data_IF_440338461579
#
_entry.id   IF_440338461579
#
_cell.length_a   1.000
_cell.length_b   1.000
_cell.length_c   1.000
_cell.angle_alpha   90.00
_cell.angle_beta   90.00
_cell.angle_gamma   90.00
#
_symmetry.space_group_name_H-M   'P 1'
#
loop_
_entity.id
_entity.type
_entity.pdbx_description
1 polymer ?
#
# COMPACT_ATOMS: atom_id res chain seq x y z
N UNK A 1 4.37 -48.56 26.17
CA UNK A 1 3.77 -49.79 25.39
C UNK A 1 2.99 -49.41 24.07
N UNK A 2 4.42 -49.65 22.93
CA UNK A 2 3.70 -49.16 21.56
C UNK A 2 2.66 -50.21 20.57
N UNK A 3 1.45 -49.68 20.52
CA UNK A 3 0.64 -50.07 19.54
C UNK A 3 1.17 -50.03 18.62
N UNK A 4 1.69 -51.48 17.89
CA UNK A 4 1.92 -51.55 16.65
C UNK A 4 0.74 -51.47 15.32
N UNK A 5 0.51 -50.73 14.99
CA UNK A 5 -0.79 -50.56 13.72
C UNK A 5 -0.42 -51.45 12.89
N UNK A 6 -0.60 -52.66 13.09
CA UNK A 6 -0.18 -53.68 11.51
C UNK A 6 -1.67 -53.54 10.80
N UNK A 7 -1.08 -53.00 9.57
CA UNK A 7 -2.31 -52.85 8.90
C UNK A 7 -2.69 -53.87 7.88
N UNK A 8 -4.17 -54.62 7.63
CA UNK A 8 -4.91 -56.06 7.50
C UNK A 8 -4.20 -55.68 5.99
N UNK A 9 -3.58 -57.14 5.13
CA UNK A 9 -4.09 -57.19 4.11
C UNK A 9 -4.96 -56.89 3.07
N UNK A 10 -6.18 -57.28 3.81
CA UNK A 10 -7.73 -56.54 3.76
C UNK A 10 -7.72 -55.58 3.09
N UNK A 11 -7.65 -54.27 4.30
CA UNK A 11 -7.29 -53.38 4.45
C UNK A 11 -6.64 -52.40 3.41
N UNK A 12 -5.45 -52.84 2.71
CA UNK A 12 -5.08 -52.59 1.71
C UNK A 12 -5.13 -52.89 0.32
N UNK A 13 -6.15 -53.79 0.07
CA UNK A 13 -6.58 -54.27 -0.94
C UNK A 13 -7.85 -53.66 -1.06
N UNK A 14 -8.75 -53.24 0.27
CA UNK A 14 -9.67 -52.06 -0.40
C UNK A 14 -9.75 -50.94 -0.86
N UNK A 15 -8.30 -50.33 0.27
CA UNK A 15 -7.60 -48.96 -0.40
C UNK A 15 -7.08 -49.36 -1.96
N UNK A 16 -6.77 -50.29 -2.09
CA UNK A 16 -5.85 -50.31 -4.03
C UNK A 16 -7.47 -50.12 -5.02
N UNK A 17 -8.75 -50.34 -4.53
CA UNK A 17 -10.02 -50.45 -5.33
C UNK A 17 -10.27 -48.68 -5.51
N UNK A 18 -9.80 -47.78 -4.47
CA UNK A 18 -9.98 -46.57 -4.58
C UNK A 18 -8.96 -45.77 -5.65
N UNK A 19 -7.78 -46.54 -5.86
CA UNK A 19 -6.79 -45.45 -6.73
C UNK A 19 -7.36 -45.13 -7.74
N UNK A 20 -8.16 -46.19 -9.13
CA UNK A 20 -8.84 -45.44 -10.26
C UNK A 20 -9.45 -44.32 -10.06
N UNK A 21 -10.06 -44.39 -8.93
CA UNK A 21 -11.01 -43.07 -9.24
C UNK A 21 -10.48 -41.68 -8.55
N UNK A 22 -9.50 -42.06 -7.40
CA UNK A 22 -8.88 -41.04 -6.93
C UNK A 22 -7.79 -40.33 -7.92
N UNK A 23 -7.40 -41.10 -9.02
CA UNK A 23 -6.42 -41.24 -10.13
C UNK A 23 -7.38 -40.35 -11.06
N UNK A 24 -8.45 -40.87 -11.11
CA UNK A 24 -9.88 -40.00 -12.62
C UNK A 24 -10.25 -38.34 -11.47
N UNK A 25 -9.72 -38.71 -10.68
CA UNK A 25 -10.12 -37.26 -9.80
C UNK A 25 -9.29 -36.50 -10.13
N UNK A 26 -7.83 -37.05 -9.47
CA UNK A 26 -6.68 -36.23 -9.73
C UNK A 26 -6.35 -35.72 -11.19
N UNK A 27 -6.57 -36.34 -12.07
CA UNK A 27 -6.53 -36.19 -13.34
C UNK A 27 -7.41 -35.24 -14.09
N UNK A 28 -8.76 -35.07 -13.45
CA UNK A 28 -9.71 -34.06 -13.91
C UNK A 28 -9.39 -32.77 -13.15
N UNK A 29 -8.94 -33.27 -11.98
CA UNK A 29 -8.24 -31.09 -11.10
C UNK A 29 -6.60 -31.03 -11.75
N UNK A 30 -6.14 -31.73 -12.04
CA UNK A 30 -4.94 -31.22 -13.07
C UNK A 30 -5.37 -30.70 -14.20
N UNK A 31 -5.93 -31.57 -15.24
CA UNK A 31 -6.62 -31.51 -16.00
C UNK A 31 -7.48 -29.58 -16.35
N UNK A 32 -8.14 -29.45 -15.25
CA UNK A 32 -9.09 -28.58 -15.07
C UNK A 32 -7.74 -27.40 -15.00
N UNK A 33 -6.50 -27.38 -14.02
CA UNK A 33 -5.73 -26.34 -13.43
C UNK A 33 -4.94 -25.93 -15.08
N UNK A 34 -4.44 -26.96 -15.81
CA UNK A 34 -3.97 -26.56 -16.64
C UNK A 34 -4.64 -25.87 -17.81
N UNK A 35 -6.01 -26.60 -17.92
CA UNK A 35 -6.69 -25.28 -18.78
C UNK A 35 -7.42 -24.06 -18.26
N UNK A 36 -7.16 -23.67 -17.05
CA UNK A 36 -7.65 -22.39 -16.31
C UNK A 36 -6.51 -21.65 -16.25
N UNK A 37 -4.91 -22.63 -16.45
CA UNK A 37 -3.67 -21.39 -16.70
C UNK A 37 -3.87 -20.99 -18.18
N UNK A 38 -3.92 -21.87 -19.16
CA UNK A 38 -3.87 -21.57 -20.26
C UNK A 38 -5.30 -20.19 -20.84
N UNK A 39 -6.02 -20.39 -20.08
CA UNK A 39 -6.85 -19.56 -20.33
C UNK A 39 -6.42 -18.66 -20.29
N UNK A 40 -6.16 -18.22 -18.48
CA UNK A 40 -5.53 -16.94 -18.09
C UNK A 40 -4.16 -16.78 -18.69
N UNK A 41 -3.59 -17.23 -19.09
CA UNK A 41 -2.33 -16.51 -20.29
C UNK A 41 -3.06 -16.24 -21.59
N UNK A 42 -3.73 -16.30 -22.40
CA UNK A 42 -4.30 -16.25 -23.33
C UNK A 42 -4.60 -14.86 -23.02
N UNK A 43 -5.43 -14.95 -21.92
CA UNK A 43 -6.25 -13.21 -21.45
C UNK A 43 -5.25 -12.53 -21.06
N UNK A 44 -4.26 -12.51 -20.67
CA UNK A 44 -3.02 -11.71 -20.34
C UNK A 44 -2.65 -10.95 -21.14
N UNK A 45 -2.26 -12.34 -22.41
CA UNK A 45 -1.69 -11.72 -23.66
C UNK A 45 -2.74 -10.97 -24.46
N UNK A 46 -3.65 -11.50 -24.58
CA UNK A 46 -4.55 -10.25 -25.20
C UNK A 46 -4.96 -9.21 -25.15
N UNK A 47 -4.95 -9.27 -23.59
CA UNK A 47 -5.34 -7.98 -22.92
C UNK A 47 -4.22 -7.20 -22.78
N UNK A 48 -3.17 -7.67 -23.00
CA UNK A 48 -1.93 -7.04 -23.35
C UNK A 48 -1.55 -6.46 -21.74
N UNK A 49 -1.90 -7.21 -20.79
CA UNK A 49 -1.44 -6.77 -18.95
C UNK A 49 0.08 -7.96 -18.97
N UNK A 50 0.87 -7.11 -18.24
CA UNK A 50 1.92 -7.84 -17.49
C UNK A 50 1.58 -8.00 -16.02
N UNK A 51 2.47 -9.07 -15.95
CA UNK A 51 2.49 -9.49 -14.08
C UNK A 51 3.80 -8.67 -13.64
N UNK A 52 4.31 -7.82 -14.60
CA UNK A 52 5.64 -7.15 -14.07
C UNK A 52 4.88 -6.02 -13.35
N UNK A 53 5.96 -5.66 -11.86
CA UNK A 53 5.26 -4.22 -11.06
C UNK A 53 5.32 -2.78 -11.95
N UNK A 54 4.12 -2.04 -12.10
CA UNK A 54 4.20 -1.17 -12.78
C UNK A 54 5.66 -0.18 -12.41
N UNK A 55 6.43 -0.30 -13.32
CA UNK A 55 7.31 1.01 -13.86
C UNK A 55 7.48 2.24 -13.42
N UNK A 56 7.55 2.40 -11.95
CA UNK A 56 7.61 4.21 -11.81
C UNK A 56 8.29 5.48 -12.85
N UNK A 57 7.62 6.20 -13.35
CA UNK A 57 8.52 6.83 -14.04
C UNK A 57 9.33 7.72 -13.33
N UNK A 58 10.61 7.73 -13.70
CA UNK A 58 12.02 8.28 -13.17
C UNK A 58 11.59 9.90 -13.62
N UNK A 59 11.36 10.34 -12.15
CA UNK A 59 11.78 11.65 -12.40
C UNK A 59 13.14 12.46 -12.61
N UNK A 60 13.09 13.09 -13.90
CA UNK A 60 14.08 14.11 -14.07
C UNK A 60 14.60 14.79 -13.41
N UNK A 61 15.58 15.26 -12.82
CA UNK A 61 16.08 16.56 -11.91
C UNK A 61 15.22 16.30 -10.72
N UNK A 62 15.14 15.49 -10.04
CA UNK A 62 15.27 15.33 -9.09
C UNK A 62 16.61 15.04 -7.78
N UNK A 63 16.97 15.75 -7.00
CA UNK A 63 18.52 15.54 -6.05
C UNK A 63 17.54 14.72 -5.29
N UNK A 64 18.30 13.26 -5.86
CA UNK A 64 18.16 12.06 -5.01
C UNK A 64 19.10 12.42 -3.67
N UNK A 65 20.10 13.15 -3.43
CA UNK A 65 20.52 12.99 -1.98
C UNK A 65 19.21 14.13 -0.80
N UNK A 66 18.58 14.52 -1.50
CA UNK A 66 17.38 15.40 -0.60
C UNK A 66 16.23 14.49 -0.44
N UNK A 67 15.99 14.05 1.03
CA UNK A 67 14.74 13.35 0.97
C UNK A 67 13.70 14.36 0.81
N UNK A 68 12.17 13.58 0.69
CA UNK A 68 10.96 14.68 1.39
C UNK A 68 10.91 14.59 2.29
N UNK A 69 10.56 15.22 3.31
CA UNK A 69 10.43 15.30 4.53
C UNK A 69 8.54 15.73 5.23
N UNK A 70 8.32 14.30 5.42
CA UNK A 70 6.54 13.70 5.52
C UNK A 70 6.27 14.28 6.67
N UNK A 71 5.48 14.95 7.28
CA UNK A 71 4.51 15.03 8.81
C UNK A 71 2.87 13.54 7.85
N UNK A 72 2.70 13.21 9.11
CA UNK A 72 1.54 12.46 9.10
C UNK A 72 0.47 12.67 10.29
N UNK A 73 -0.59 12.83 9.93
CA UNK A 73 -1.55 13.63 10.59
C UNK A 73 -2.47 12.85 10.52
N UNK A 74 -2.76 11.89 11.57
CA UNK A 74 -3.83 10.40 12.09
C UNK A 74 -2.77 9.40 11.04
N UNK A 75 -2.69 8.56 12.49
CA UNK A 75 -2.12 7.47 12.53
C UNK A 75 -3.07 5.66 12.61
N UNK A 76 -3.86 5.99 12.58
CA UNK A 76 -5.23 5.12 12.36
C UNK A 76 -4.67 4.20 11.66
N UNK A 77 -6.09 3.30 11.33
CA UNK A 77 -6.20 2.31 10.74
C UNK A 77 -5.04 2.52 8.87
N UNK A 78 -5.86 3.37 8.57
CA UNK A 78 -5.67 3.98 7.13
C UNK A 78 -4.05 5.13 6.99
N UNK A 79 -4.30 5.54 8.43
CA UNK A 79 -2.26 6.03 8.49
C UNK A 79 -1.26 4.97 8.46
N UNK A 80 -1.56 4.31 9.41
CA UNK A 80 -0.89 2.65 9.24
C UNK A 80 -0.71 2.42 8.27
N UNK A 81 -1.86 1.98 7.04
CA UNK A 81 -1.62 1.58 5.38
C UNK A 81 -0.65 2.23 4.86
N UNK A 82 -1.08 3.52 4.80
CA UNK A 82 -0.12 4.78 3.93
C UNK A 82 1.21 4.54 4.52
N UNK A 83 1.54 4.73 5.60
CA UNK A 83 2.90 4.36 5.85
C UNK A 83 3.64 3.06 5.48
N UNK A 84 3.10 2.32 5.50
CA UNK A 84 3.52 1.05 4.72
C UNK A 84 3.40 1.02 3.35
N UNK A 85 2.76 1.59 2.56
CA UNK A 85 2.69 2.30 1.29
C UNK A 85 3.93 2.69 0.61
N UNK A 86 4.47 4.02 1.76
CA UNK A 86 5.32 5.05 1.63
C UNK A 86 6.67 4.15 1.89
N UNK A 87 6.79 2.68 2.82
CA UNK A 87 7.57 2.33 3.00
C UNK A 87 8.53 2.19 4.37
N UNK A 88 7.09 2.30 4.92
CA UNK A 88 7.79 2.88 6.58
C UNK A 88 6.54 1.73 7.46
N UNK A 89 7.19 0.73 8.31
CA UNK A 89 6.44 0.05 9.02
C UNK A 89 6.33 -0.17 10.58
N UNK A 90 5.57 -0.36 11.17
CA UNK A 90 5.56 -0.23 12.79
C UNK A 90 7.13 -1.51 13.41
N UNK A 91 7.85 -1.43 14.12
CA UNK A 91 8.62 -2.62 14.55
C UNK A 91 7.88 -4.23 14.40
N UNK A 92 6.73 -4.00 15.13
CA UNK A 92 5.81 -4.99 15.62
C UNK A 92 5.37 -5.81 14.22
N UNK A 93 4.95 -5.52 13.60
CA UNK A 93 4.31 -5.71 12.00
C UNK A 93 5.18 -6.40 11.78
N UNK A 94 6.58 -5.97 11.60
CA UNK A 94 7.44 -6.15 10.65
C UNK A 94 7.74 -7.70 11.89
N UNK A 95 7.92 -7.67 13.05
CA UNK A 95 8.63 -9.20 13.07
C UNK A 95 7.08 -10.36 13.84
N UNK A 96 6.13 -9.85 13.42
CA UNK A 96 4.94 -10.28 13.26
C UNK A 96 4.71 -10.81 11.98
N UNK A 97 5.15 -10.47 10.21
CA UNK A 97 5.40 -10.67 9.33
C UNK A 97 6.14 -11.84 8.90
N UNK A 98 7.49 -11.67 9.80
CA UNK A 98 8.38 -12.57 10.07
C UNK A 98 8.08 -13.73 10.43
N UNK A 99 7.84 -14.19 11.66
CA UNK A 99 7.13 -15.35 11.88
C UNK A 99 5.95 -15.52 11.51
N UNK A 100 5.21 -14.89 10.73
CA UNK A 100 4.07 -15.24 9.66
C UNK A 100 5.20 -15.90 8.86
N UNK A 101 5.64 -15.60 7.82
CA UNK A 101 6.28 -16.45 7.16
C UNK A 101 7.49 -16.96 7.14
N UNK A 102 7.25 -17.48 8.49
CA UNK A 102 8.56 -19.00 9.05
C UNK A 102 7.37 -19.66 9.02
N UNK A 103 5.99 -19.39 9.35
CA UNK A 103 4.97 -20.99 10.06
C UNK A 103 4.40 -21.04 8.43
N UNK A 104 3.95 -20.48 7.40
CA UNK A 104 3.57 -20.25 6.30
C UNK A 104 4.28 -19.48 4.88
N UNK A 105 5.04 -20.49 4.33
CA UNK A 105 6.01 -20.30 3.28
C UNK A 105 4.98 -19.60 1.96
N UNK A 106 3.96 -19.28 1.96
CA UNK A 106 2.69 -18.66 1.51
C UNK A 106 2.85 -17.48 1.55
N UNK A 107 2.98 -16.85 2.54
CA UNK A 107 3.15 -15.23 3.32
C UNK A 107 4.48 -14.94 2.64
N UNK A 108 4.35 -13.94 1.81
CA UNK A 108 5.03 -13.07 1.19
C UNK A 108 4.71 -11.74 1.43
N UNK A 109 4.24 -10.94 2.60
CA UNK A 109 3.97 -9.76 3.29
C UNK A 109 5.23 -8.97 3.39
N UNK A 110 6.42 -9.57 4.15
CA UNK A 110 7.72 -9.32 4.32
C UNK A 110 8.62 -8.92 3.30
N UNK A 111 8.61 -9.88 2.18
CA UNK A 111 9.35 -9.98 1.20
C UNK A 111 8.91 -8.77 0.20
N UNK A 112 7.38 -8.83 -0.47
CA UNK A 112 6.65 -8.06 -0.84
C UNK A 112 6.65 -5.96 -0.53
N UNK A 113 6.90 -6.30 1.33
CA UNK A 113 7.60 -4.78 1.33
C UNK A 113 9.05 -4.48 1.62
N UNK A 114 9.78 -5.29 1.79
CA UNK A 114 11.40 -5.33 1.47
C UNK A 114 11.56 -4.94 -0.10
N UNK A 115 10.86 -5.30 -0.71
CA UNK A 115 10.98 -5.31 -2.47
C UNK A 115 10.91 -3.58 -2.96
N UNK A 116 9.85 -3.67 -1.81
CA UNK A 116 9.45 -1.81 -1.90
C UNK A 116 10.50 -0.65 -2.88
N UNK A 117 10.38 0.26 -4.19
CA UNK A 117 11.12 1.09 -4.26
C UNK A 117 11.51 2.20 -2.88
N UNK A 118 12.60 2.99 -2.63
CA UNK A 118 12.58 3.59 -2.24
C UNK A 118 12.77 5.15 -2.87
N UNK A 119 10.85 5.49 -2.07
CA UNK A 119 10.81 6.83 -3.15
C UNK A 119 11.25 8.25 -2.31
N UNK A 120 12.72 7.76 -1.42
CA UNK A 120 12.99 9.31 -1.35
C UNK A 120 12.44 10.13 -0.08
N UNK A 121 12.12 9.57 0.69
CA UNK A 121 11.14 10.29 1.81
C UNK A 121 11.53 9.99 3.02
N UNK A 122 11.28 10.93 4.14
CA UNK A 122 11.22 10.69 5.15
C UNK A 122 10.44 10.94 6.16
N UNK A 123 9.96 10.44 7.53
CA UNK A 123 8.93 11.21 8.56
C UNK A 123 9.91 11.99 8.98
N UNK A 124 9.37 12.89 9.21
CA UNK A 124 10.13 14.01 10.13
C UNK A 124 9.03 14.48 11.73
N UNK A 125 7.57 14.11 11.19
CA UNK A 125 6.93 15.02 12.08
C UNK A 125 5.14 13.99 12.06
N UNK A 126 5.00 13.16 13.51
CA UNK A 126 3.47 12.79 13.45
C UNK A 126 2.97 13.33 14.17
N UNK A 127 2.02 13.58 14.01
CA UNK A 127 0.48 13.94 15.00
C UNK A 127 -1.13 13.00 14.89
N UNK A 128 -1.19 12.82 16.10
CA UNK A 128 -2.64 11.50 16.68
C UNK A 128 -2.89 12.58 17.84
N UNK A 129 -4.85 11.98 17.65
CA UNK A 129 -5.07 12.54 18.79
C UNK A 129 -4.79 11.42 20.14
N UNK A 130 -4.69 10.45 19.89
CA UNK A 130 -3.84 9.22 20.77
C UNK A 130 -2.61 9.32 20.83
N UNK A 131 -2.19 8.91 21.84
CA UNK A 131 -0.62 9.59 22.09
C UNK A 131 0.25 8.31 21.99
N UNK A 132 -0.74 7.16 22.03
CA UNK A 132 -0.26 5.64 21.74
C UNK A 132 -0.03 5.36 20.13
N UNK A 133 -0.85 6.37 19.47
CA UNK A 133 -0.72 6.34 17.72
C UNK A 133 0.34 7.35 17.47
N UNK A 134 0.09 8.44 17.92
CA UNK A 134 1.04 9.09 17.28
C UNK A 134 2.72 8.86 17.27
N UNK A 135 2.97 8.39 18.70
CA UNK A 135 4.34 7.09 19.27
C UNK A 135 4.51 6.02 18.14
N UNK A 136 3.52 5.12 18.07
CA UNK A 136 3.47 4.54 16.70
C UNK A 136 3.68 4.72 15.59
N UNK A 137 3.37 6.02 14.92
CA UNK A 137 3.84 6.45 14.12
C UNK A 137 5.42 6.95 13.94
N UNK A 138 6.01 7.48 15.07
CA UNK A 138 6.93 8.01 15.02
C UNK A 138 7.97 6.57 15.20
N UNK A 139 7.76 6.08 15.74
CA UNK A 139 8.37 4.60 15.97
C UNK A 139 8.52 3.62 14.12
N UNK A 140 7.28 3.65 13.34
CA UNK A 140 7.41 3.59 11.94
C UNK A 140 8.06 4.55 11.35
N UNK A 141 8.00 5.34 11.51
CA UNK A 141 9.27 6.68 10.87
C UNK A 141 10.30 6.69 11.37
N UNK A 142 11.32 6.06 12.13
CA UNK A 142 12.27 5.61 12.40
C UNK A 142 13.49 4.97 12.14
N UNK A 143 12.44 4.14 10.88
CA UNK A 143 13.16 3.54 9.77
C UNK A 143 13.64 2.02 10.00
N UNK A 144 13.79 1.77 11.31
CA UNK A 144 14.75 0.50 11.84
C UNK A 144 14.72 -0.49 10.47
N UNK A 145 13.48 -1.17 9.61
CA UNK A 145 13.31 -1.40 9.08
C UNK A 145 13.37 -1.63 7.70
N UNK A 146 13.51 -0.89 6.65
CA UNK A 146 13.61 -0.39 5.43
C UNK A 146 14.67 -1.21 4.78
N UNK A 147 14.71 -1.62 3.89
CA UNK A 147 16.12 -2.00 3.20
C UNK A 147 16.80 -0.56 2.49
N UNK A 148 18.08 -0.19 2.71
CA UNK A 148 18.28 0.86 2.13
C UNK A 148 18.63 2.22 3.17
N UNK A 149 17.70 1.98 4.63
CA UNK A 149 17.80 2.93 5.38
C UNK A 149 19.18 2.53 6.73
N UNK A 150 20.08 1.68 6.39
CA UNK A 150 20.97 1.55 7.46
C UNK A 150 22.34 2.37 6.75
N UNK A 151 22.15 3.34 5.60
CA UNK A 151 22.87 4.09 5.42
C UNK A 151 22.85 5.91 6.17
N UNK A 152 21.36 5.99 5.66
CA UNK A 152 20.84 7.32 6.33
C UNK A 152 20.05 7.51 7.84
N UNK A 153 21.07 7.03 9.08
CA UNK A 153 21.07 7.02 10.30
C UNK A 153 19.54 7.14 10.76
N UNK A 154 19.30 7.39 12.16
CA UNK A 154 17.49 6.84 12.60
C UNK A 154 17.24 8.44 12.28
N UNK A 155 16.27 8.38 11.63
CA UNK A 155 15.63 9.52 11.33
C UNK A 155 15.36 9.89 12.70
N UNK A 156 15.08 11.42 13.11
CA UNK A 156 14.68 11.68 14.85
C UNK A 156 13.08 12.06 13.93
N UNK A 157 11.70 11.03 14.35
CA UNK A 157 10.49 11.91 13.82
C UNK A 157 9.86 12.72 15.21
N UNK A 158 9.39 14.02 14.89
CA UNK A 158 8.96 14.52 16.45
C UNK A 158 7.45 14.02 15.92
N UNK A 159 7.21 13.98 17.57
CA UNK A 159 5.28 14.08 17.93
C UNK A 159 5.09 15.53 17.88
N UNK A 160 4.10 15.47 17.30
CA UNK A 160 3.43 16.99 17.56
C UNK A 160 1.33 16.75 18.56
N UNK A 161 1.29 17.32 19.54
CA UNK A 161 0.19 17.39 19.64
C UNK A 161 -0.83 18.24 18.77
N UNK A 162 -0.56 18.88 18.23
CA UNK A 162 -1.66 19.64 17.19
C UNK A 162 -1.10 19.66 15.98
N UNK A 163 -2.11 19.42 14.84
CA UNK A 163 -1.63 19.64 13.82
C UNK A 163 -1.17 20.46 13.30
N UNK A 164 -1.61 21.59 13.95
CA UNK A 164 -1.21 23.22 13.77
C UNK A 164 0.57 23.58 13.62
N UNK A 165 1.39 23.03 15.01
CA UNK A 165 2.32 22.58 15.29
C UNK A 165 3.49 22.14 14.04
N UNK A 166 2.78 20.77 13.76
CA UNK A 166 3.05 20.23 12.66
C UNK A 166 3.17 20.81 11.34
N UNK A 167 2.02 21.89 10.56
CA UNK A 167 2.19 22.39 9.33
C UNK A 167 3.36 22.97 9.64
N UNK A 168 3.44 24.03 10.78
CA UNK A 168 4.35 25.38 11.24
C UNK A 168 5.48 25.02 11.26
N UNK A 169 6.32 23.32 11.23
CA UNK A 169 7.09 22.88 11.32
C UNK A 169 7.84 23.55 9.61
N UNK A 170 9.24 24.10 9.99
CA UNK A 170 9.77 24.27 9.38
C UNK A 170 11.10 22.85 7.92
N UNK A 171 10.85 21.58 8.92
CA UNK A 171 11.63 20.30 9.14
C UNK A 171 10.54 19.46 8.13
N UNK A 172 9.61 19.87 7.26
CA UNK A 172 8.39 19.29 7.08
C UNK A 172 8.04 20.17 5.81
N UNK A 173 8.19 19.02 4.47
CA UNK A 173 7.91 19.21 3.20
C UNK A 173 6.35 19.22 2.49
N UNK A 174 5.99 18.47 2.47
CA UNK A 174 4.69 18.05 2.58
C UNK A 174 4.01 16.95 3.68
N UNK A 175 2.68 16.53 4.05
CA UNK A 175 1.78 16.47 4.78
C UNK A 175 0.87 14.89 4.20
N UNK A 176 0.60 14.17 5.07
CA UNK A 176 0.10 13.13 4.56
C UNK A 176 -1.54 13.04 5.75
N UNK A 177 -2.66 13.38 5.19
CA UNK A 177 -3.78 13.62 5.96
C UNK A 177 -4.43 12.28 5.89
N UNK A 178 -4.11 10.76 7.23
CA UNK A 178 -5.40 10.30 7.28
C UNK A 178 -6.62 10.30 8.39
N UNK A 179 -7.31 11.67 8.70
CA UNK A 179 -7.89 11.57 10.12
C UNK A 179 -9.25 11.06 9.33
N UNK A 180 -9.72 11.48 10.44
CA UNK A 180 -11.16 11.01 9.96
C UNK A 180 -12.41 12.26 8.70
N UNK A 181 -13.56 11.85 8.19
CA UNK A 181 -13.19 12.69 6.82
C UNK A 181 -13.76 14.34 6.64
N UNK A 182 -14.31 14.89 8.31
CA UNK A 182 -14.79 15.49 8.69
C UNK A 182 -13.68 16.88 9.14
N UNK A 183 -12.38 16.58 9.14
CA UNK A 183 -11.61 17.14 8.87
C UNK A 183 -10.82 17.06 8.11
N UNK A 184 -10.70 16.82 7.18
CA UNK A 184 -9.64 16.40 5.72
C UNK A 184 -9.89 17.84 5.33
N UNK A 185 -10.82 18.89 5.03
CA UNK A 185 -10.91 19.94 4.25
C UNK A 185 -9.72 21.14 5.08
N UNK A 186 -10.61 21.05 6.53
CA UNK A 186 -10.13 21.99 6.78
C UNK A 186 -8.11 21.83 7.32
N UNK A 187 -7.54 20.50 7.54
CA UNK A 187 -5.99 20.57 7.38
C UNK A 187 -5.47 20.85 6.09
N UNK A 188 -6.37 20.50 4.85
CA UNK A 188 -5.57 20.35 3.94
C UNK A 188 -5.44 21.79 3.51
N UNK A 189 -6.45 22.79 4.01
CA UNK A 189 -6.62 23.89 3.45
C UNK A 189 -5.25 24.78 4.51
N UNK A 190 -5.27 24.24 5.92
CA UNK A 190 -4.47 24.93 6.77
C UNK A 190 -2.85 24.60 5.96
N UNK A 191 -2.89 23.18 5.89
CA UNK A 191 -1.49 22.98 5.25
C UNK A 191 -0.91 23.37 3.84
N UNK A 192 -2.12 23.98 3.02
CA UNK A 192 -1.81 24.31 1.99
C UNK A 192 -1.71 26.09 2.08
N UNK A 193 -1.96 26.80 3.16
CA UNK A 193 -1.66 28.06 2.78
C UNK A 193 -0.10 28.14 3.97
N UNK A 194 0.07 27.15 4.82
CA UNK A 194 1.41 26.74 5.50
C UNK A 194 2.79 26.45 4.14
N UNK A 195 2.54 26.34 3.18
CA UNK A 195 3.04 26.21 1.78
C UNK A 195 3.80 24.38 1.57
N UNK A 196 2.93 23.59 2.55
CA UNK A 196 2.78 22.27 2.30
C UNK A 196 2.23 21.56 1.46
N UNK A 197 3.06 20.54 0.94
CA UNK A 197 1.92 19.93 -0.64
C UNK A 197 1.31 18.70 0.30
N UNK A 198 0.08 18.26 -0.17
CA UNK A 198 -1.02 18.20 0.51
C UNK A 198 -1.22 16.16 -0.23
N UNK A 199 -1.03 15.25 0.51
CA UNK A 199 -1.33 14.18 0.16
C UNK A 199 -2.54 13.54 1.41
N UNK A 200 -4.20 14.20 0.58
CA UNK A 200 -5.38 13.58 1.32
C UNK A 200 -6.12 12.53 1.36
N UNK A 201 -6.40 11.30 2.42
CA UNK A 201 -7.49 9.91 1.84
C UNK A 201 -8.63 10.59 1.21
N UNK A 202 -9.12 9.99 0.46
CA UNK A 202 -10.25 9.99 0.22
C UNK A 202 -11.44 10.17 0.91
N UNK A 203 -12.63 10.36 0.60
CA UNK A 203 -13.45 11.29 1.49
C UNK A 203 -12.98 12.90 1.36
N UNK A 204 -12.60 13.30 0.39
CA UNK A 204 -12.02 14.92 0.57
C UNK A 204 -12.53 16.19 1.04
N UNK A 205 -14.01 15.84 1.23
CA UNK A 205 -14.82 16.36 1.78
C UNK A 205 -16.22 16.01 2.09
N UNK A 206 -17.09 16.79 2.92
CA UNK A 206 -18.38 16.54 3.52
C UNK A 206 -19.17 17.15 2.84
N UNK A 207 -19.01 18.58 1.84
CA UNK A 207 -20.21 18.99 1.30
C UNK A 207 -19.26 19.73 0.17
N UNK A 208 -20.25 20.39 -1.05
CA UNK A 208 -19.89 20.59 -2.44
C UNK A 208 -19.17 21.89 -1.72
N UNK A 209 -19.74 22.65 -1.00
CA UNK A 209 -19.09 24.14 -0.74
C UNK A 209 -17.84 23.65 -0.48
N UNK A 210 -17.19 23.40 0.09
CA UNK A 210 -15.84 22.49 0.98
C UNK A 210 -14.95 21.99 -0.33
N UNK A 211 -15.32 21.77 -1.45
CA UNK A 211 -14.80 21.09 -2.32
C UNK A 211 -14.44 22.32 -3.44
N UNK A 212 -15.15 23.22 -3.37
CA UNK A 212 -15.11 24.70 -3.90
C UNK A 212 -13.62 25.75 -3.08
N UNK A 213 -13.74 25.50 -1.85
CA UNK A 213 -12.84 26.10 -1.02
C UNK A 213 -11.61 25.35 -1.39
N UNK A 214 -11.24 24.44 -1.47
CA UNK A 214 -10.62 23.62 -1.10
C UNK A 214 -9.59 23.63 -2.71
N UNK A 215 -10.36 23.26 -3.53
CA UNK A 215 -9.84 23.82 -4.76
C UNK A 215 -9.48 25.10 -5.72
N UNK A 216 -10.03 26.59 -4.90
CA UNK A 216 -9.57 27.46 -4.71
C UNK A 216 -8.38 28.11 -3.86
N UNK A 217 -8.21 27.20 -2.93
CA UNK A 217 -6.83 27.72 -1.66
C UNK A 217 -5.99 26.67 -2.59
N UNK A 218 -6.05 25.65 -2.98
CA UNK A 218 -5.09 24.85 -4.12
C UNK A 218 -4.70 25.31 -5.12
N UNK A 219 -5.52 26.20 -5.75
CA UNK A 219 -5.36 27.05 -7.32
C UNK A 219 -4.19 28.31 -6.86
N UNK A 220 -4.35 28.43 -5.57
CA UNK A 220 -3.99 30.17 -4.96
C UNK A 220 -2.56 29.87 -4.67
N UNK A 221 -2.45 28.73 -3.78
CA UNK A 221 -1.00 27.97 -3.19
C UNK A 221 -0.18 27.88 -3.99
N UNK A 222 -0.32 27.33 -5.03
CA UNK A 222 0.42 26.33 -6.40
C UNK A 222 0.90 25.10 -5.72
N UNK A 223 0.40 24.55 -4.67
CA UNK A 223 1.09 23.46 -3.77
C UNK A 223 0.56 22.41 -4.73
N UNK A 224 1.65 21.35 -4.59
CA UNK A 224 1.43 19.83 -5.16
C UNK A 224 -0.16 19.38 -3.97
N UNK A 225 -1.41 18.76 -4.26
CA UNK A 225 -2.47 18.04 -4.20
C UNK A 225 -2.74 16.87 -4.56
N UNK A 226 -2.41 15.91 -3.61
CA UNK A 226 -2.90 14.56 -3.90
C UNK A 226 -4.31 13.99 -3.37
N UNK A 227 -5.25 13.53 -4.01
CA UNK A 227 -6.68 12.69 -3.47
C UNK A 227 -5.84 11.35 -3.47
N UNK A 228 -6.05 10.36 -2.36
CA UNK A 228 -5.70 9.29 -1.76
C UNK A 228 -6.80 8.01 -3.03
N UNK A 229 -7.33 8.25 -4.11
CA UNK A 229 -7.60 7.38 -5.32
C UNK A 229 -6.56 6.71 -5.56
N UNK A 230 -5.94 6.05 -4.67
CA UNK A 230 -5.15 4.80 -5.01
C UNK A 230 -5.15 3.67 -6.21
N UNK A 231 -6.99 3.26 -5.89
CA UNK A 231 -7.74 2.52 -6.90
C UNK A 231 -7.34 2.79 -8.43
N UNK A 232 -7.61 3.83 -8.80
CA UNK A 232 -7.00 4.29 -9.92
C UNK A 232 -5.84 4.09 -10.41
N UNK A 233 -4.47 3.42 -10.11
CA UNK A 233 -3.74 2.99 -9.74
C UNK A 233 -2.76 1.54 -10.37
N UNK A 234 -4.67 0.39 -9.91
CA UNK A 234 -4.20 -0.50 -10.15
C UNK A 234 -4.11 -0.64 -12.02
N UNK A 235 -3.50 -1.31 -12.17
CA UNK A 235 -2.94 -1.95 -13.95
C UNK A 235 -4.11 -2.00 -14.57
N UNK A 236 -5.53 -2.95 -14.25
CA UNK A 236 -7.32 -3.13 -14.70
C UNK A 236 -7.69 -1.39 -14.68
N UNK A 237 -7.33 -0.61 -14.44
CA UNK A 237 -7.96 0.58 -14.39
C UNK A 237 -7.06 1.33 -15.46
N UNK A 238 -5.58 1.41 -15.61
CA UNK A 238 -4.74 2.03 -16.36
C UNK A 238 -4.92 1.91 -17.32
N UNK A 239 -5.13 0.21 -17.87
CA UNK A 239 -5.23 -0.69 -18.86
C UNK A 239 -6.46 -0.45 -19.53
N UNK A 240 -8.07 -0.45 -18.81
CA UNK A 240 -9.28 0.16 -19.53
C UNK A 240 -8.94 1.55 -19.65
N UNK A 241 -8.30 2.27 -19.24
CA UNK A 241 -8.16 3.77 -19.45
C UNK A 241 -7.54 3.56 -21.34
N UNK A 242 -6.71 2.95 -21.27
CA UNK A 242 -5.66 2.81 -22.81
C UNK A 242 -6.45 2.63 -23.87
N UNK A 243 -7.42 1.62 -22.96
CA UNK A 243 -8.32 0.92 -24.13
C UNK A 243 -9.84 1.89 -24.89
N UNK A 244 -10.03 2.76 -23.85
CA UNK A 244 -10.99 3.49 -24.09
C UNK A 244 -10.45 4.82 -24.66
N UNK A 245 -9.07 5.08 -24.56
CA UNK A 245 -9.06 6.17 -25.91
C UNK A 245 -8.36 5.88 -26.98
N UNK A 246 -8.69 4.59 -27.20
CA UNK A 246 -8.39 3.91 -28.99
C UNK A 246 -9.85 3.44 -29.51
N UNK A 247 -10.79 3.41 -28.47
CA UNK A 247 -12.11 3.36 -29.30
C UNK A 247 -12.70 4.25 -28.87
N UNK A 248 -12.88 4.70 -30.14
CA UNK A 248 -13.29 6.31 -29.81
C UNK A 248 -14.28 6.47 -29.14
N UNK A 249 -14.41 7.29 -28.35
CA UNK A 249 -15.52 7.39 -26.85
C UNK A 249 -16.79 8.04 -27.90
N UNK A 250 -17.13 8.36 -28.98
CA UNK A 250 -18.29 8.24 -29.34
C UNK A 250 -18.85 7.33 -29.73
N UNK A 251 -18.58 5.60 -29.12
CA UNK A 251 -19.53 5.10 -28.99
C UNK A 251 -20.24 4.79 -27.20
N UNK A 252 -19.88 4.92 -26.66
CA UNK A 252 -20.37 5.02 -25.23
C UNK A 252 -21.26 5.88 -24.84
N UNK A 253 -21.29 7.03 -25.38
CA UNK A 253 -22.40 8.16 -25.03
C UNK A 253 -23.68 8.07 -25.83
#
# INVERSE_FOLDING_TARGET
MSESNNISRRNILKAFAAVPILGAFGYGVFRKKNYDNDIRDQLVKELGLSYDPPVLPTIKGVDSSKPIRIGIIGYGIRGEQLMRAAGFAHPTTIDEWRLASEKDSKDHRLEDFLAQENLNLQITGACDLFDLRARGAAEAGSNINRKGSQEQGSVSCKIYKNYKDLIAASDIDAVIIATPDHWHTKIAIDAALAGKHVYVEKGMTRTVEEVFELTDVIKKTGIVFQLGHQGRQTESFIKLRRLLTKVCWEKLV
#
